data_IF_475769772349
#
_entry.id   IF_475769772349
#
_cell.length_a   1.000
_cell.length_b   1.000
_cell.length_c   1.000
_cell.angle_alpha   90.00
_cell.angle_beta   90.00
_cell.angle_gamma   90.00
#
_symmetry.space_group_name_H-M   'P 1'
#
loop_
_entity.id
_entity.type
_entity.pdbx_description
1 polymer ?
#
# COMPACT_ATOMS: atom_id res chain seq x y z
N UNK A 1 -35.27 22.15 39.20
CA UNK A 1 -34.69 21.00 40.35
C UNK A 1 -34.94 19.74 38.99
N UNK A 2 -34.48 19.18 38.59
CA UNK A 2 -32.90 19.53 38.09
C UNK A 2 -32.23 19.87 36.69
N UNK A 3 -31.49 20.80 36.40
CA UNK A 3 -30.76 20.65 35.43
C UNK A 3 -29.45 19.66 35.71
N UNK A 4 -29.57 18.45 34.45
CA UNK A 4 -28.13 18.20 34.52
C UNK A 4 -28.02 17.51 33.11
N UNK A 5 -27.33 19.05 32.38
CA UNK A 5 -26.09 19.08 31.34
C UNK A 5 -24.78 18.45 31.19
N UNK A 6 -25.02 17.23 30.75
CA UNK A 6 -23.60 17.01 29.88
C UNK A 6 -23.86 16.75 28.30
N UNK A 7 -24.02 17.51 28.28
CA UNK A 7 -23.26 17.88 26.30
C UNK A 7 -21.48 17.94 26.89
N UNK A 8 -21.14 16.46 26.75
CA UNK A 8 -19.35 17.23 26.35
C UNK A 8 -18.87 16.14 25.15
N UNK A 9 -19.30 16.28 24.03
CA UNK A 9 -18.20 16.23 22.56
C UNK A 9 -18.06 14.92 22.66
N UNK A 10 -18.01 14.24 21.04
CA UNK A 10 -17.49 13.78 20.46
C UNK A 10 -18.71 13.06 19.15
N UNK A 11 -19.49 14.06 18.89
CA UNK A 11 -19.43 13.79 17.18
C UNK A 11 -18.34 13.34 16.27
N UNK A 12 -17.77 12.23 15.91
CA UNK A 12 -16.96 11.88 14.93
C UNK A 12 -16.86 12.99 13.82
N UNK A 13 -15.70 13.82 13.70
CA UNK A 13 -16.20 15.30 12.85
C UNK A 13 -16.10 14.42 11.63
N UNK A 14 -16.83 15.06 10.94
CA UNK A 14 -16.97 14.82 9.70
C UNK A 14 -16.10 13.95 8.88
N UNK A 15 -16.13 13.25 7.58
CA UNK A 15 -15.95 12.49 6.38
C UNK A 15 -15.42 10.91 7.11
N UNK A 16 -16.23 9.94 6.94
CA UNK A 16 -15.96 8.83 7.31
C UNK A 16 -15.83 8.52 5.72
N UNK A 17 -14.64 8.65 5.50
CA UNK A 17 -13.64 8.05 3.99
C UNK A 17 -13.71 6.66 4.24
N UNK A 18 -14.75 6.20 3.72
CA UNK A 18 -14.63 4.50 2.96
C UNK A 18 -13.39 4.62 2.48
N UNK A 19 -12.34 4.10 2.83
CA UNK A 19 -11.68 3.33 2.35
C UNK A 19 -10.22 3.74 2.34
N UNK A 20 -9.85 3.98 3.83
CA UNK A 20 -8.24 4.08 3.97
C UNK A 20 -7.98 3.11 5.16
N UNK A 21 -8.66 1.68 5.43
CA UNK A 21 -7.89 0.83 6.19
C UNK A 21 -6.82 -0.26 5.85
N UNK A 22 -6.80 -0.10 4.53
CA UNK A 22 -5.73 -0.59 4.04
C UNK A 22 -4.15 0.24 3.79
N UNK A 23 -4.53 1.41 4.23
CA UNK A 23 -3.19 2.61 3.93
C UNK A 23 -2.72 2.96 5.02
N UNK A 24 -3.37 2.65 6.60
CA UNK A 24 -2.25 2.62 7.67
C UNK A 24 -1.55 1.06 7.80
N UNK A 25 -2.23 0.52 7.66
CA UNK A 25 -1.41 -1.28 7.90
C UNK A 25 -0.26 -1.28 7.04
N UNK A 26 -0.42 -0.61 5.60
CA UNK A 26 1.32 -0.56 4.99
C UNK A 26 2.10 0.33 5.31
N UNK A 27 1.63 1.43 5.38
CA UNK A 27 2.39 2.41 5.72
C UNK A 27 2.88 1.86 7.45
N UNK A 28 2.05 1.76 8.48
CA UNK A 28 3.09 0.65 9.65
C UNK A 28 3.65 -0.52 9.27
N UNK A 29 2.88 -1.38 8.30
CA UNK A 29 4.36 -2.55 8.37
C UNK A 29 5.69 -1.84 7.47
N UNK A 30 5.78 -0.81 6.93
CA UNK A 30 6.83 -0.24 6.15
C UNK A 30 7.71 0.46 7.48
N UNK A 31 7.00 1.53 8.33
CA UNK A 31 7.78 1.93 9.16
C UNK A 31 7.62 1.16 10.39
N UNK A 32 7.65 -0.40 10.73
CA UNK A 32 8.05 -0.87 11.73
C UNK A 32 9.36 -1.90 11.11
N UNK A 33 9.94 -1.66 9.99
CA UNK A 33 10.89 -2.47 9.37
C UNK A 33 10.27 -3.83 9.16
N UNK A 34 9.28 -3.90 8.98
CA UNK A 34 8.49 -5.09 9.13
C UNK A 34 9.20 -5.83 7.83
N UNK A 35 10.38 -6.70 7.26
CA UNK A 35 10.81 -6.73 6.19
C UNK A 35 10.08 -7.04 4.52
N UNK A 36 10.70 -5.92 3.89
CA UNK A 36 9.55 -5.36 2.92
C UNK A 36 9.02 -6.59 2.08
N UNK A 37 9.78 -7.67 2.18
CA UNK A 37 9.97 -9.12 1.22
C UNK A 37 8.91 -9.95 2.16
N UNK A 38 8.66 -9.68 2.99
CA UNK A 38 7.36 -10.64 3.91
C UNK A 38 6.02 -11.02 2.73
N UNK A 39 6.22 -12.27 2.91
CA UNK A 39 5.13 -12.08 1.69
C UNK A 39 3.75 -12.95 2.50
N UNK A 40 3.07 -13.08 2.33
CA UNK A 40 1.82 -13.85 3.01
C UNK A 40 1.40 -15.44 2.45
N UNK A 41 0.66 -15.98 2.83
CA UNK A 41 0.28 -17.72 2.44
C UNK A 41 1.29 -17.57 0.77
N UNK A 42 0.11 -16.75 0.06
CA UNK A 42 0.52 -16.21 -1.22
C UNK A 42 1.70 -16.29 -2.23
N UNK A 43 2.50 -15.98 -1.56
CA UNK A 43 3.68 -15.26 -2.01
C UNK A 43 3.50 -13.71 -2.23
N UNK A 44 2.10 -13.23 -1.43
CA UNK A 44 2.10 -11.42 -1.70
C UNK A 44 2.83 -10.65 -1.34
N UNK A 45 4.27 -10.02 -1.59
CA UNK A 45 4.81 -8.78 -0.66
C UNK A 45 4.20 -7.93 -0.69
N UNK A 46 3.91 -6.80 0.17
CA UNK A 46 3.49 -5.68 0.29
C UNK A 46 3.21 -4.66 -1.31
N UNK A 47 4.44 -4.74 -1.66
CA UNK A 47 3.84 -3.89 -3.32
C UNK A 47 2.92 -4.75 -3.78
N UNK A 48 2.91 -5.98 -3.97
CA UNK A 48 1.52 -6.19 -4.55
C UNK A 48 0.18 -6.27 -4.18
N UNK A 49 0.02 -5.89 -2.99
CA UNK A 49 -0.87 -5.07 -2.10
C UNK A 49 -1.05 -3.92 -2.41
N UNK A 50 0.09 -3.19 -2.99
CA UNK A 50 0.00 -1.86 -3.21
C UNK A 50 -0.71 -1.42 -4.58
N UNK A 51 0.09 -2.34 -5.49
CA UNK A 51 -0.59 -2.79 -6.77
C UNK A 51 -2.07 -3.26 -6.72
N UNK A 52 -2.40 -3.58 -6.20
CA UNK A 52 -3.97 -4.57 -6.62
C UNK A 52 -5.06 -3.10 -6.01
N UNK A 53 -4.95 -1.91 -5.30
CA UNK A 53 -5.45 -0.90 -4.84
C UNK A 53 -4.83 0.01 -5.65
N UNK A 54 -3.70 -0.06 -6.40
CA UNK A 54 -3.05 1.20 -6.97
C UNK A 54 -2.61 2.72 -5.77
N UNK A 55 -2.13 2.28 -4.90
CA UNK A 55 -1.63 3.16 -4.06
C UNK A 55 -0.54 3.58 -4.49
N UNK A 56 -0.14 4.21 -4.91
CA UNK A 56 1.22 5.27 -5.70
C UNK A 56 2.26 5.79 -4.26
N UNK A 57 1.31 5.88 -3.16
CA UNK A 57 2.22 6.67 -1.82
C UNK A 57 2.74 5.41 -1.29
N UNK A 58 2.06 3.92 -1.14
CA UNK A 58 2.44 2.93 -0.59
C UNK A 58 3.92 2.21 -1.27
N UNK A 59 3.97 2.75 -2.70
CA UNK A 59 5.21 2.36 -3.46
C UNK A 59 6.38 3.14 -3.98
N UNK A 60 6.23 4.74 -3.66
CA UNK A 60 7.08 5.23 -3.07
C UNK A 60 7.74 4.78 -2.03
N UNK A 61 6.96 4.78 -0.87
CA UNK A 61 7.65 4.19 0.66
C UNK A 61 8.29 2.89 0.63
N UNK A 62 7.85 1.80 -0.28
CA UNK A 62 7.97 0.82 -0.83
C UNK A 62 9.66 1.07 -1.40
N UNK A 63 9.45 1.57 -2.38
CA UNK A 63 10.87 2.02 -3.18
C UNK A 63 11.82 2.81 -2.32
N UNK A 64 11.50 3.72 -1.47
CA UNK A 64 12.56 3.93 -0.83
C UNK A 64 13.02 3.15 0.41
N UNK A 65 12.41 2.09 0.71
CA UNK A 65 12.83 1.38 1.72
C UNK A 65 13.73 -0.06 0.52
N UNK A 66 13.87 -0.18 -0.75
CA UNK A 66 14.65 -1.43 -1.54
C UNK A 66 13.66 -2.38 -1.66
N UNK A 67 12.36 -2.20 -1.63
CA UNK A 67 11.35 -2.94 -1.87
C UNK A 67 12.26 -4.10 -3.25
N UNK A 68 11.81 -5.86 -3.33
CA UNK A 68 12.13 -6.07 -4.76
C UNK A 68 10.85 -5.68 -5.76
N UNK A 69 11.02 -4.62 -6.38
CA UNK A 69 9.67 -4.63 -7.92
C UNK A 69 9.52 -5.58 -8.49
N UNK A 70 11.21 -6.85 -8.42
CA UNK A 70 10.60 -8.24 -9.32
C UNK A 70 9.80 -9.25 -8.46
N UNK A 71 9.48 -8.92 -7.48
CA UNK A 71 9.13 -10.24 -6.42
C UNK A 71 8.13 -10.70 -7.03
N UNK A 72 8.11 -12.07 -7.35
CA UNK A 72 6.74 -12.96 -8.10
C UNK A 72 6.27 -13.42 -6.99
N UNK A 73 5.01 -13.45 -7.06
CA UNK A 73 3.67 -14.22 -6.19
C UNK A 73 3.94 -15.71 -6.36
N UNK A 74 3.02 -16.52 -5.87
CA UNK A 74 2.78 -17.74 -5.97
C UNK A 74 1.99 -18.07 -7.51
N UNK A 75 1.94 -17.09 -7.98
CA UNK A 75 1.28 -17.05 -9.42
C UNK A 75 2.44 -16.73 -10.24
N UNK A 76 3.49 -16.47 -10.03
CA UNK A 76 4.52 -16.00 -11.04
C UNK A 76 4.16 -14.26 -11.17
N UNK A 77 3.15 -13.66 -10.87
CA UNK A 77 2.67 -12.13 -11.17
C UNK A 77 3.83 -11.50 -10.69
N UNK A 78 4.12 -10.44 -11.29
CA UNK A 78 4.75 -9.33 -10.59
C UNK A 78 3.82 -8.12 -10.27
N UNK A 79 4.40 -7.37 -9.34
CA UNK A 79 3.60 -6.13 -8.87
C UNK A 79 3.27 -5.51 -10.17
N UNK A 80 3.87 -5.26 -10.94
CA UNK A 80 3.32 -4.50 -12.44
C UNK A 80 2.22 -5.58 -13.21
N UNK A 81 1.86 -6.34 -13.06
CA UNK A 81 1.08 -7.14 -13.70
C UNK A 81 -0.02 -6.95 -13.14
N UNK A 82 -0.30 -7.09 -12.01
CA UNK A 82 -1.26 -6.83 -10.91
C UNK A 82 -1.59 -5.59 -11.05
N UNK A 83 -0.91 -4.29 -11.20
CA UNK A 83 -1.10 -2.77 -11.42
C UNK A 83 -1.91 -2.82 -12.96
N UNK A 84 -1.28 -3.72 -13.98
CA UNK A 84 -1.95 -3.53 -15.50
C UNK A 84 -3.14 -4.68 -15.56
N UNK A 85 -3.43 -4.67 -14.30
CA UNK A 85 -4.76 -6.37 -14.51
C UNK A 85 -6.08 -5.18 -14.31
N UNK A 86 -5.68 -4.58 -12.95
CA UNK A 86 -6.64 -3.76 -12.10
C UNK A 86 -6.37 -2.60 -12.79
N UNK A 87 -6.26 -1.76 -13.73
CA UNK A 87 -5.82 -0.88 -14.63
C UNK A 87 -5.33 -0.05 -13.99
N UNK A 88 -4.44 0.30 -12.97
CA UNK A 88 -3.52 0.89 -12.01
C UNK A 88 -2.47 1.62 -13.24
N UNK A 89 -2.74 2.78 -14.27
CA UNK A 89 -1.59 3.39 -14.98
C UNK A 89 -0.92 3.73 -14.59
N UNK A 90 -1.05 4.73 -13.27
CA UNK A 90 -0.23 5.18 -12.63
C UNK A 90 0.76 5.04 -11.97
N UNK A 91 0.55 3.83 -11.44
CA UNK A 91 1.26 2.70 -10.59
C UNK A 91 2.04 2.10 -11.27
N UNK A 92 1.53 1.38 -12.52
CA UNK A 92 2.48 0.57 -13.42
C UNK A 92 3.31 1.41 -14.17
N UNK A 93 3.42 2.50 -14.26
CA UNK A 93 4.15 3.58 -15.09
C UNK A 93 5.42 3.75 -14.36
N UNK A 94 5.31 4.16 -12.85
CA UNK A 94 5.66 4.49 -11.75
C UNK A 94 7.11 3.18 -11.11
N UNK A 95 6.12 2.13 -11.08
CA UNK A 95 7.03 0.96 -11.06
C UNK A 95 7.77 0.50 -12.20
N UNK A 96 7.32 0.82 -13.57
CA UNK A 96 7.79 -0.06 -14.78
C UNK A 96 9.41 1.30 -14.65
N UNK A 97 9.26 2.41 -14.70
CA UNK A 97 10.23 3.35 -14.20
C UNK A 97 11.24 2.89 -13.48
N UNK A 98 11.27 2.62 -11.96
CA UNK A 98 12.35 1.64 -11.36
C UNK A 98 12.23 1.00 -11.49
N UNK A 99 12.13 -0.55 -12.23
CA UNK A 99 12.12 -1.49 -12.57
C UNK A 99 13.50 -0.85 -13.99
N UNK A 100 13.04 -0.32 -14.99
CA UNK A 100 13.91 0.43 -15.63
C UNK A 100 15.28 1.07 -15.30
N UNK A 101 15.14 1.81 -13.95
CA UNK A 101 16.33 2.82 -13.48
C UNK A 101 17.49 1.32 -12.42
N UNK A 102 16.47 0.54 -12.26
CA UNK A 102 17.51 -1.05 -11.39
C UNK A 102 17.93 -1.26 -12.07
N UNK A 103 17.78 -2.15 -13.44
CA UNK A 103 17.83 -3.39 -14.26
C UNK A 103 19.37 -2.25 -15.01
N UNK A 104 19.93 -1.22 -14.78
CA UNK A 104 21.06 -0.73 -14.96
C UNK A 104 22.27 -1.14 -14.48
N UNK A 105 22.74 -2.47 -14.50
CA UNK A 105 24.19 -2.84 -14.15
C UNK A 105 24.83 -2.54 -15.12
#
# INVERSE_FOLDING_TARGET
>A
MDEDEQNNTVNPPEGVKTGSRSFQCLQYLVEKEAQINITNDDQLTPLHQAASEGHVQCLELLLAHDADVYAEDSRKQLPIDLAKLWGHKKFAKLLAAVMWHQNKH
#
